data_IF_987938354589
#
_entry.id   IF_987938354589
#
_cell.length_a   1.000
_cell.length_b   1.000
_cell.length_c   1.000
_cell.angle_alpha   90.00
_cell.angle_beta   90.00
_cell.angle_gamma   90.00
#
_symmetry.space_group_name_H-M   'P 1'
#
loop_
_entity.id
_entity.type
_entity.pdbx_description
1 polymer ?
#
# COMPACT_ATOMS: atom_id res chain seq x y z
N UNK A 1 -18.51 1.98 -25.30
CA UNK A 1 -17.18 1.74 -24.56
C UNK A 1 -16.64 3.72 -24.42
N UNK A 2 -15.80 3.62 -23.58
CA UNK A 2 -14.53 4.27 -23.41
C UNK A 2 -13.04 3.76 -23.45
N UNK A 3 -12.55 3.99 -24.12
CA UNK A 3 -10.91 3.85 -24.34
C UNK A 3 -9.98 5.21 -24.23
N UNK A 4 -9.32 5.04 -22.79
CA UNK A 4 -8.56 6.03 -22.26
C UNK A 4 -7.44 5.69 -22.20
N UNK A 5 -6.14 6.52 -23.00
CA UNK A 5 -4.92 6.39 -22.20
C UNK A 5 -4.46 7.48 -21.35
N UNK A 6 -3.00 6.82 -20.30
CA UNK A 6 -2.31 7.17 -19.23
C UNK A 6 -2.62 9.23 -19.12
N UNK A 7 -2.40 9.37 -20.00
CA UNK A 7 -2.64 10.86 -20.26
C UNK A 7 -4.10 11.40 -19.77
N UNK A 8 -5.24 11.08 -20.83
CA UNK A 8 -6.30 11.14 -19.95
C UNK A 8 -6.67 10.42 -18.78
N UNK A 9 -6.48 10.21 -18.38
CA UNK A 9 -6.68 9.10 -17.07
C UNK A 9 -5.98 10.60 -16.35
N UNK A 10 -4.94 10.27 -16.12
CA UNK A 10 -3.83 11.93 -15.56
C UNK A 10 -5.09 13.14 -15.47
N UNK A 11 -5.56 13.63 -16.51
CA UNK A 11 -5.87 15.01 -16.89
C UNK A 11 -7.26 14.59 -16.09
N UNK A 12 -7.91 13.75 -16.34
CA UNK A 12 -9.25 13.45 -15.34
C UNK A 12 -9.45 12.82 -13.99
N UNK A 13 -8.06 12.49 -13.26
CA UNK A 13 -8.00 12.14 -12.02
C UNK A 13 -8.26 13.35 -10.94
N UNK A 14 -9.01 12.61 -9.84
CA UNK A 14 -9.73 13.94 -9.00
C UNK A 14 -9.23 13.25 -7.27
N UNK A 15 -7.65 13.50 -7.21
CA UNK A 15 -7.30 12.41 -5.71
C UNK A 15 -8.40 12.67 -4.96
N UNK A 16 -9.02 13.69 -3.91
CA UNK A 16 -10.26 13.44 -3.07
C UNK A 16 -11.26 12.43 -3.47
N UNK A 17 -11.30 12.48 -4.79
CA UNK A 17 -12.59 12.10 -5.47
C UNK A 17 -11.78 10.36 -5.00
N UNK A 18 -11.06 9.99 -5.36
CA UNK A 18 -10.40 8.43 -5.12
C UNK A 18 -10.12 8.56 -3.84
N UNK A 19 -9.53 9.09 -2.95
CA UNK A 19 -9.25 8.81 -1.29
C UNK A 19 -10.28 8.40 -0.91
N UNK A 20 -11.90 9.26 -1.26
CA UNK A 20 -13.33 8.99 -1.01
C UNK A 20 -13.45 7.47 -1.19
N UNK A 21 -13.46 7.55 -2.42
CA UNK A 21 -14.10 6.31 -3.23
C UNK A 21 -12.94 4.90 -2.57
N UNK A 22 -11.62 5.17 -2.52
CA UNK A 22 -10.70 3.72 -1.67
C UNK A 22 -11.41 3.75 -0.32
N UNK A 23 -11.62 4.55 0.48
CA UNK A 23 -11.99 4.46 1.65
C UNK A 23 -13.53 4.03 1.83
N UNK A 24 -14.13 4.33 0.91
CA UNK A 24 -15.60 3.87 1.04
C UNK A 24 -15.78 2.07 0.46
N UNK A 25 -14.54 1.64 -0.54
CA UNK A 25 -14.36 0.20 -0.90
C UNK A 25 -13.47 -0.48 -0.08
N UNK A 26 -13.02 0.05 1.30
CA UNK A 26 -12.35 -0.61 2.16
C UNK A 26 -13.87 -0.90 3.30
N UNK A 27 -14.70 0.25 2.93
CA UNK A 27 -15.32 -0.13 4.33
C UNK A 27 -16.85 -1.05 3.51
N UNK A 28 -16.83 -0.96 2.73
CA UNK A 28 -17.87 -2.20 1.37
C UNK A 28 -17.12 -3.03 1.84
N UNK A 29 -15.48 -3.66 1.78
CA UNK A 29 -15.17 -4.87 1.90
C UNK A 29 -15.38 -5.13 3.26
N UNK A 30 -14.85 -4.77 4.36
CA UNK A 30 -15.27 -4.96 5.69
C UNK A 30 -17.12 -5.29 6.00
N UNK A 31 -17.65 -4.85 5.45
CA UNK A 31 -19.21 -5.23 5.46
C UNK A 31 -19.72 -6.40 4.97
N UNK A 32 -18.78 -6.90 4.21
CA UNK A 32 -19.42 -7.79 3.04
C UNK A 32 -20.13 -7.27 1.91
N UNK A 33 -20.17 -6.37 1.35
CA UNK A 33 -20.78 -5.47 0.61
C UNK A 33 -19.35 -5.75 -0.79
N UNK A 34 -18.42 -6.37 -1.08
CA UNK A 34 -17.34 -6.49 -2.00
C UNK A 34 -17.85 -8.25 -2.95
N UNK A 35 -17.93 -8.42 -3.76
CA UNK A 35 -17.69 -9.69 -4.77
C UNK A 35 -16.15 -9.35 -5.21
N UNK A 36 -15.55 -10.56 -4.71
CA UNK A 36 -14.38 -10.64 -5.53
C UNK A 36 -14.03 -11.59 -6.07
N UNK A 37 -12.88 -11.67 -7.36
CA UNK A 37 -12.78 -13.28 -7.68
C UNK A 37 -11.25 -13.51 -7.10
N UNK A 38 -11.06 -15.20 -7.53
CA UNK A 38 -9.84 -15.23 -7.14
C UNK A 38 -8.49 -14.67 -7.75
N UNK A 39 -6.93 -14.28 -7.21
CA UNK A 39 -6.37 -13.38 -7.64
C UNK A 39 -5.59 -14.68 -8.36
N UNK A 40 -5.59 -14.52 -9.87
CA UNK A 40 -4.71 -15.28 -11.03
C UNK A 40 -3.29 -14.46 -11.16
N UNK A 41 -2.35 -15.31 -10.35
CA UNK A 41 -0.99 -15.14 -11.01
C UNK A 41 -0.34 -15.94 -11.61
N UNK A 42 0.38 -15.17 -12.33
CA UNK A 42 1.13 -16.37 -13.64
C UNK A 42 2.98 -15.15 -12.98
N UNK A 43 3.83 -15.86 -12.93
CA UNK A 43 5.23 -15.91 -12.83
C UNK A 43 5.86 -16.34 -14.36
N UNK A 44 7.10 -15.52 -14.24
CA UNK A 44 7.94 -15.29 -15.18
C UNK A 44 8.95 -15.18 -14.63
N UNK A 45 10.09 -16.04 -14.72
CA UNK A 45 11.24 -16.63 -13.55
C UNK A 45 12.29 -15.84 -14.55
N UNK A 46 12.29 -16.35 -15.91
CA UNK A 46 13.38 -16.07 -16.58
C UNK A 46 13.60 -14.43 -16.96
N UNK A 47 12.47 -13.74 -16.49
CA UNK A 47 12.72 -12.43 -16.61
C UNK A 47 12.00 -11.44 -15.97
N UNK A 48 12.40 -12.33 -14.36
CA UNK A 48 12.05 -11.65 -13.48
C UNK A 48 11.28 -10.97 -13.09
N UNK A 49 9.94 -11.05 -13.65
CA UNK A 49 8.43 -11.16 -13.45
C UNK A 49 7.29 -11.56 -13.27
N UNK A 50 6.75 -10.81 -12.75
CA UNK A 50 5.06 -11.66 -12.55
C UNK A 50 3.69 -10.54 -13.18
N UNK A 51 2.72 -11.36 -13.49
CA UNK A 51 1.09 -10.68 -13.60
C UNK A 51 0.56 -11.21 -12.82
N UNK A 52 -0.31 -10.03 -12.44
CA UNK A 52 -1.93 -10.47 -11.20
C UNK A 52 -2.55 -9.87 -11.95
N UNK A 53 -3.77 -10.62 -12.14
CA UNK A 53 -5.22 -10.27 -12.88
C UNK A 53 -6.43 -10.71 -11.43
N UNK A 54 -7.29 -9.34 -10.74
CA UNK A 54 -7.79 -8.83 -9.57
C UNK A 54 -9.14 -8.73 -10.27
N UNK A 55 -10.41 -9.38 -9.93
CA UNK A 55 -11.75 -8.54 -10.35
C UNK A 55 -12.09 -8.12 -8.70
N UNK A 56 -13.13 -7.55 -9.13
CA UNK A 56 -13.90 -7.35 -7.77
C UNK A 56 -15.02 -5.92 -8.24
N UNK A 57 -16.31 -6.38 -7.79
CA UNK A 57 -17.85 -5.62 -8.22
C UNK A 57 -18.18 -5.16 -6.07
N UNK A 58 -18.45 -3.72 -6.33
CA UNK A 58 -19.32 -3.49 -4.70
C UNK A 58 -20.43 -3.91 -5.64
N UNK A 59 -20.71 -4.09 -4.37
CA UNK A 59 -22.56 -4.90 -4.70
C UNK A 59 -23.72 -3.36 -4.95
N UNK A 60 -24.64 -3.67 -6.09
CA UNK A 60 -25.77 -2.46 -5.78
C UNK A 60 -24.64 -1.03 -6.71
N UNK A 61 -23.72 -1.37 -7.41
CA UNK A 61 -23.21 -0.70 -8.45
C UNK A 61 -23.01 -0.72 -9.69
N UNK A 62 -23.31 0.13 -10.43
CA UNK A 62 -23.52 -0.59 -12.35
C UNK A 62 -22.56 -1.51 -12.83
N UNK A 63 -21.32 -1.09 -12.37
CA UNK A 63 -20.01 -1.63 -12.85
C UNK A 63 -19.11 -2.63 -12.07
N UNK A 64 -18.76 -3.75 -12.59
CA UNK A 64 -17.43 -4.73 -12.27
C UNK A 64 -16.16 -3.96 -12.90
N UNK A 65 -15.09 -4.33 -12.23
CA UNK A 65 -13.55 -4.17 -12.78
C UNK A 65 -12.94 -5.39 -12.55
N UNK A 66 -11.86 -5.24 -13.93
CA UNK A 66 -10.94 -6.77 -13.66
C UNK A 66 -9.25 -5.86 -13.80
N UNK A 67 -9.01 -5.98 -13.18
CA UNK A 67 -6.99 -5.07 -13.22
C UNK A 67 -6.44 -6.36 -13.81
N UNK A 68 -5.63 -5.78 -14.45
CA UNK A 68 -4.21 -6.62 -14.76
C UNK A 68 -3.62 -5.80 -14.78
N UNK A 69 -2.26 -6.23 -13.44
CA UNK A 69 -1.43 -5.31 -13.08
C UNK A 69 0.13 -6.16 -13.34
N UNK A 70 1.41 -6.35 -13.96
CA UNK A 70 2.68 -7.02 -14.26
C UNK A 70 3.80 -5.76 -13.30
N UNK A 71 4.62 -6.99 -12.89
CA UNK A 71 6.02 -6.03 -12.56
C UNK A 71 7.38 -7.06 -13.46
N UNK A 72 7.84 -6.34 -14.02
CA UNK A 72 8.63 -6.72 -14.31
C UNK A 72 10.24 -6.17 -13.91
N UNK A 73 10.78 -6.72 -12.97
CA UNK A 73 11.91 -5.85 -12.12
C UNK A 73 13.53 -6.04 -12.52
N UNK A 74 14.00 -6.03 -14.05
CA UNK A 74 14.51 -5.94 -14.69
C UNK A 74 14.48 -4.81 -15.47
N UNK A 75 12.81 -4.59 -15.72
CA UNK A 75 13.33 -3.56 -17.22
C UNK A 75 14.03 -2.28 -16.93
N UNK A 76 13.90 -1.76 -15.83
CA UNK A 76 14.58 -0.43 -15.20
C UNK A 76 15.70 -0.60 -16.06
N UNK A 77 16.83 -1.84 -15.96
CA UNK A 77 18.23 -1.94 -16.46
C UNK A 77 18.03 -1.89 -18.44
N UNK A 78 17.19 -2.21 -18.63
CA UNK A 78 16.60 -1.75 -20.34
C UNK A 78 16.01 -0.50 -20.68
N UNK A 79 16.12 0.80 -19.62
CA UNK A 79 14.94 1.39 -19.92
C UNK A 79 13.63 1.65 -19.84
N UNK A 80 12.91 0.42 -19.45
CA UNK A 80 11.68 0.65 -19.39
C UNK A 80 10.76 0.27 -18.24
N UNK A 81 9.83 0.67 -18.02
CA UNK A 81 9.21 0.85 -16.42
C UNK A 81 9.04 -0.74 -16.06
N UNK A 82 9.55 -0.38 -14.49
CA UNK A 82 9.55 -2.06 -13.83
C UNK A 82 8.02 -2.52 -13.48
N UNK A 83 6.73 -1.68 -13.52
CA UNK A 83 5.19 -1.57 -13.63
C UNK A 83 4.66 -1.27 -15.18
N UNK A 84 3.95 -2.41 -15.07
CA UNK A 84 2.51 -2.30 -16.32
C UNK A 84 1.26 -2.42 -15.81
N UNK A 85 0.10 -2.47 -17.07
CA UNK A 85 -1.06 -3.01 -16.57
C UNK A 85 -1.95 -1.80 -17.29
N UNK A 86 -3.46 -2.41 -16.91
CA UNK A 86 -5.04 -1.54 -17.80
C UNK A 86 -5.72 -2.03 -17.03
N UNK A 87 -6.72 -1.59 -17.12
CA UNK A 87 -8.52 -1.94 -16.41
C UNK A 87 -9.21 -1.70 -17.69
N UNK A 88 -10.07 -2.93 -16.87
CA UNK A 88 -11.40 -3.11 -17.69
C UNK A 88 -12.88 -3.19 -16.63
N UNK A 89 -13.85 -2.27 -17.41
CA UNK A 89 -15.00 -2.07 -16.66
C UNK A 89 -15.46 -2.41 -17.33
N UNK A 90 -16.65 -3.24 -17.03
CA UNK A 90 -17.98 -3.93 -17.62
C UNK A 90 -19.05 -3.65 -16.75
N UNK A 91 -19.85 -3.40 -17.45
CA UNK A 91 -21.61 -3.58 -16.71
C UNK A 91 -21.97 -4.47 -15.57
N UNK A 92 -22.33 -4.11 -14.31
CA UNK A 92 -22.97 -5.06 -13.65
C UNK A 92 -24.06 -5.96 -13.97
N UNK A 93 -25.17 -5.32 -14.71
CA UNK A 93 -26.48 -5.75 -15.47
C UNK A 93 -26.72 -6.38 -17.04
N UNK A 94 -25.79 -5.83 -17.79
CA UNK A 94 -25.46 -6.64 -19.05
C UNK A 94 -24.21 -7.58 -19.56
N UNK A 95 -22.79 -7.04 -18.95
CA UNK A 95 -21.93 -8.09 -19.01
C UNK A 95 -21.08 -7.24 -20.51
N UNK A 96 -21.86 -5.82 -20.66
CA UNK A 96 -21.06 -5.06 -21.72
C UNK A 96 -19.60 -4.48 -21.34
N UNK A 97 -18.78 -4.29 -22.38
CA UNK A 97 -17.67 -3.02 -21.88
C UNK A 97 -18.39 -2.17 -21.77
N UNK A 98 -17.54 -1.68 -20.32
CA UNK A 98 -17.62 0.32 -20.43
C UNK A 98 -16.35 0.96 -20.54
N UNK A 99 -15.90 0.71 -20.00
CA UNK A 99 -14.49 1.14 -20.47
C UNK A 99 -13.14 0.59 -20.26
N UNK A 100 -12.09 0.62 -20.96
CA UNK A 100 -10.06 0.43 -20.98
C UNK A 100 -9.62 1.55 -20.80
N UNK A 101 -9.03 1.09 -19.69
CA UNK A 101 -8.08 1.89 -18.79
C UNK A 101 -7.10 1.54 -19.47
N UNK A 102 -6.33 2.03 -20.25
CA UNK A 102 -4.61 1.91 -20.42
C UNK A 102 -4.01 2.56 -19.64
N UNK A 103 -3.68 2.53 -18.37
CA UNK A 103 -3.26 3.42 -17.77
C UNK A 103 -1.53 3.48 -17.35
N UNK A 104 -1.11 2.00 -18.04
CA UNK A 104 0.38 1.76 -17.83
C UNK A 104 0.69 1.64 -16.63
N UNK A 105 -0.20 0.98 -15.32
CA UNK A 105 -0.01 1.20 -13.93
C UNK A 105 -0.18 1.92 -12.94
N UNK A 106 -0.74 2.99 -13.39
CA UNK A 106 -0.24 4.66 -12.65
C UNK A 106 -1.47 4.34 -12.02
N UNK A 107 -2.60 4.20 -12.16
CA UNK A 107 -3.75 3.62 -11.53
C UNK A 107 -3.68 2.81 -10.29
N UNK A 108 -2.70 1.60 -10.31
CA UNK A 108 -2.55 0.69 -9.16
C UNK A 108 -1.43 1.20 -8.38
N UNK A 109 -0.16 2.06 -8.95
CA UNK A 109 -0.02 2.65 -8.21
C UNK A 109 -0.34 3.60 -7.20
N UNK A 110 -0.90 4.75 -7.69
CA UNK A 110 -1.53 5.61 -7.22
C UNK A 110 -2.81 5.30 -5.78
N UNK A 111 -3.42 4.09 -6.47
CA UNK A 111 -4.77 3.56 -5.16
C UNK A 111 -3.66 2.82 -4.49
N UNK A 112 -2.61 2.59 -4.41
CA UNK A 112 -1.86 1.58 -3.19
C UNK A 112 -0.80 2.73 -2.83
N UNK A 113 -0.98 3.77 -3.03
CA UNK A 113 -0.24 5.51 -2.37
C UNK A 113 -1.58 5.65 -1.53
N UNK A 114 -2.48 6.05 -2.46
CA UNK A 114 -3.62 6.12 -1.62
C UNK A 114 -3.86 5.27 -0.30
N UNK A 115 -3.87 3.74 -0.67
CA UNK A 115 -4.55 2.92 0.45
C UNK A 115 -3.34 3.30 1.76
N UNK A 116 -2.16 3.23 1.14
CA UNK A 116 -1.28 3.56 2.41
C UNK A 116 -1.99 4.87 3.64
N UNK A 117 -2.14 5.72 2.76
CA UNK A 117 -2.27 7.40 3.03
C UNK A 117 -3.53 6.92 4.41
N UNK A 118 -4.38 6.33 3.49
CA UNK A 118 -5.82 6.69 4.24
C UNK A 118 -5.55 5.46 5.48
N UNK A 119 -4.79 4.29 5.03
CA UNK A 119 -4.48 3.61 6.56
C UNK A 119 -3.54 4.25 7.80
N UNK A 120 -2.12 5.55 7.17
CA UNK A 120 -1.75 6.09 8.30
C UNK A 120 -2.72 7.01 8.66
N UNK A 121 -3.20 7.74 8.06
CA UNK A 121 -4.39 8.96 8.53
C UNK A 121 -5.17 8.05 9.71
N UNK A 122 -5.69 6.98 9.53
CA UNK A 122 -6.44 6.20 10.40
C UNK A 122 -5.72 5.93 11.73
N UNK A 123 -4.46 5.04 11.44
CA UNK A 123 -3.48 4.70 12.52
C UNK A 123 -2.84 5.61 12.95
N UNK A 124 -2.01 6.15 13.12
CA UNK A 124 -1.17 6.88 13.23
C UNK A 124 -1.54 7.84 14.47
N UNK A 125 -0.75 8.35 15.19
CA UNK A 125 -0.97 9.77 16.42
C UNK A 125 -0.77 10.45 15.37
N UNK A 126 -1.91 12.02 15.98
CA UNK A 126 -2.44 12.69 15.08
C UNK A 126 -1.15 14.12 15.30
N UNK A 127 0.08 14.04 16.23
CA UNK A 127 0.98 14.51 16.23
C UNK A 127 2.68 13.96 15.44
N UNK A 128 2.28 13.22 14.89
CA UNK A 128 3.33 11.83 13.90
C UNK A 128 3.59 12.77 12.89
N UNK A 129 4.86 13.07 12.76
CA UNK A 129 5.71 13.94 11.89
C UNK A 129 7.03 13.34 11.27
N UNK A 130 7.71 12.41 11.96
CA UNK A 130 8.67 11.51 11.11
C UNK A 130 8.09 10.02 10.55
N UNK A 131 8.56 10.56 9.37
CA UNK A 131 8.71 9.17 8.23
C UNK A 131 9.37 8.81 8.01
N UNK A 132 9.75 7.31 8.11
CA UNK A 132 10.80 6.37 7.74
C UNK A 132 10.01 5.98 6.27
N UNK A 133 10.54 6.24 5.38
CA UNK A 133 10.26 4.88 4.03
C UNK A 133 11.39 3.97 3.94
N UNK A 134 11.27 2.77 4.00
CA UNK A 134 11.60 1.57 3.43
C UNK A 134 11.55 1.30 2.35
N UNK A 135 12.38 1.30 1.23
CA UNK A 135 12.26 1.56 0.18
C UNK A 135 12.66 2.50 -1.13
N UNK A 136 12.80 2.59 -2.35
CA UNK A 136 13.31 3.28 -3.31
C UNK A 136 12.69 3.80 -4.38
N UNK A 137 11.72 1.86 -4.62
CA UNK A 137 11.22 1.69 -5.88
C UNK A 137 9.93 3.08 -6.28
N UNK A 138 8.89 2.26 -7.21
CA UNK A 138 7.60 3.42 -7.44
C UNK A 138 6.67 3.31 -6.39
N UNK A 139 6.89 2.39 -5.25
CA UNK A 139 5.14 2.96 -4.26
C UNK A 139 6.06 4.11 -3.08
N UNK A 140 7.29 3.51 -2.73
CA UNK A 140 8.04 4.82 -2.13
C UNK A 140 7.67 5.95 -2.33
N UNK A 141 7.88 6.81 -3.69
CA UNK A 141 7.23 7.63 -4.33
C UNK A 141 5.96 7.60 -4.29
N UNK A 142 5.11 6.73 -4.25
CA UNK A 142 3.51 7.23 -4.35
C UNK A 142 2.83 6.96 -3.11
N UNK A 143 3.71 7.09 -1.42
CA UNK A 143 3.47 6.32 -0.52
C UNK A 143 4.06 8.07 0.09
N UNK A 144 4.82 8.50 -0.18
CA UNK A 144 5.21 9.91 0.25
C UNK A 144 3.87 10.99 -0.44
N UNK A 145 4.20 11.14 -1.52
CA UNK A 145 3.27 11.77 -2.24
C UNK A 145 1.60 11.84 -1.70
N UNK A 146 1.53 10.80 -1.83
CA UNK A 146 -0.48 10.45 -1.30
C UNK A 146 0.00 11.01 0.36
N UNK A 147 0.46 10.45 0.79
CA UNK A 147 0.53 10.95 2.39
C UNK A 147 0.66 12.26 2.72
N UNK A 148 1.27 13.32 2.30
CA UNK A 148 1.48 14.73 2.23
C UNK A 148 0.25 15.40 1.66
N UNK A 149 -0.06 14.44 0.55
CA UNK A 149 -1.06 15.35 -0.14
C UNK A 149 -2.95 14.81 0.33
N UNK A 150 -2.87 13.55 1.34
CA UNK A 150 -4.32 13.40 2.19
C UNK A 150 -4.51 14.17 3.25
N UNK A 151 -3.05 14.55 3.85
CA UNK A 151 -2.95 15.15 4.85
C UNK A 151 -2.16 17.12 4.99
N UNK A 152 -2.90 17.76 3.87
CA UNK A 152 -1.72 19.29 3.77
C UNK A 152 -1.59 19.74 4.66
N UNK A 153 -2.06 19.42 5.61
CA UNK A 153 -1.89 20.61 7.04
C UNK A 153 -1.11 20.36 7.56
N UNK A 154 -0.68 18.68 7.71
CA UNK A 154 0.80 18.23 8.33
C UNK A 154 2.30 18.54 7.94
N UNK A 155 2.75 18.96 8.47
CA UNK A 155 4.30 19.01 7.49
C UNK A 155 5.44 17.58 8.18
N UNK A 156 5.37 16.86 7.23
CA UNK A 156 6.01 15.62 7.39
C UNK A 156 7.55 15.66 6.76
N UNK A 157 8.25 15.12 7.48
CA UNK A 157 9.48 14.94 7.50
C UNK A 157 10.06 13.62 6.95
N UNK A 158 10.06 13.16 5.84
CA UNK A 158 10.68 11.72 5.19
C UNK A 158 11.89 11.72 5.13
N UNK A 159 12.49 10.66 6.01
CA UNK A 159 13.49 9.93 5.73
C UNK A 159 13.54 8.57 4.71
N UNK A 160 14.17 8.84 3.61
CA UNK A 160 14.00 7.94 2.45
C UNK A 160 15.52 6.92 2.83
N UNK A 161 15.49 5.34 3.49
CA UNK A 161 16.43 4.39 2.87
C UNK A 161 15.93 3.40 2.06
N UNK A 162 17.12 3.03 1.46
CA UNK A 162 16.81 1.37 1.14
C UNK A 162 18.84 1.11 0.22
N UNK A 163 18.71 -0.27 -0.53
CA UNK A 163 20.12 -0.92 -0.61
C UNK A 163 20.64 -0.40 -2.07
N UNK A 164 20.00 0.71 -2.48
CA UNK A 164 20.56 1.60 -3.48
C UNK A 164 20.70 3.29 -3.25
N UNK A 165 21.72 3.09 -3.17
CA UNK A 165 21.73 5.13 -2.51
C UNK A 165 21.53 5.67 -3.63
N UNK A 166 21.70 5.28 -4.73
CA UNK A 166 21.19 6.12 -5.88
C UNK A 166 20.33 6.54 -6.00
N UNK A 167 19.53 5.21 -6.37
CA UNK A 167 17.82 5.13 -6.55
C UNK A 167 17.24 6.17 -5.51
N UNK A 168 17.78 6.12 -3.98
CA UNK A 168 17.24 7.07 -2.86
C UNK A 168 17.81 8.41 -3.06
N UNK A 169 18.35 8.44 -3.60
CA UNK A 169 18.95 10.40 -3.78
C UNK A 169 18.31 10.43 -5.14
N UNK A 170 17.97 9.91 -5.81
CA UNK A 170 16.83 10.41 -7.04
C UNK A 170 15.74 10.92 -6.59
N UNK A 171 15.13 10.27 -5.77
CA UNK A 171 13.94 9.75 -4.96
C UNK A 171 13.53 11.40 -4.30
N UNK A 172 14.92 11.20 -3.12
CA UNK A 172 14.87 12.58 -2.25
C UNK A 172 14.76 13.47 -3.03
N UNK A 173 15.72 13.85 -4.16
CA UNK A 173 15.61 14.84 -5.27
C UNK A 173 14.28 15.24 -6.07
N UNK A 174 13.67 14.24 -5.99
CA UNK A 174 11.87 14.44 -6.79
C UNK A 174 10.99 14.77 -5.66
N UNK A 175 11.18 14.35 -4.65
CA UNK A 175 10.19 14.36 -3.43
C UNK A 175 10.75 15.99 -2.90
N UNK A 176 11.62 16.25 -2.89
CA UNK A 176 12.11 17.91 -2.76
C UNK A 176 11.50 18.99 -3.80
N UNK A 177 11.91 18.23 -5.26
CA UNK A 177 11.79 19.12 -6.32
C UNK A 177 9.57 19.30 -6.21
N UNK A 178 9.10 18.48 -5.50
CA UNK A 178 7.58 18.68 -5.23
C UNK A 178 7.03 19.41 -3.71
N UNK A 179 7.95 19.67 -2.99
CA UNK A 179 8.23 20.88 -2.14
C UNK A 179 7.85 19.79 -0.55
N UNK A 180 8.04 18.43 -0.56
CA UNK A 180 7.86 17.91 0.37
C UNK A 180 9.39 17.67 1.09
N UNK A 181 9.92 17.38 2.36
CA UNK A 181 10.73 17.56 3.00
C UNK A 181 11.18 16.37 3.61
N UNK A 182 12.33 16.17 2.35
CA UNK A 182 12.63 14.81 2.64
C UNK A 182 14.51 14.51 2.37
N UNK A 183 14.90 13.52 2.95
CA UNK A 183 15.89 13.46 3.26
C UNK A 183 16.33 11.92 2.91
N UNK A 184 17.71 11.54 3.17
CA UNK A 184 18.88 10.14 2.87
C UNK A 184 18.84 9.72 4.19
N UNK A 185 18.20 8.69 4.53
CA UNK A 185 18.20 7.88 5.57
C UNK A 185 19.85 7.33 5.72
N UNK A 186 20.81 7.41 6.37
CA UNK A 186 22.03 6.83 6.24
C UNK A 186 21.83 5.33 6.93
N UNK A 187 21.60 5.27 8.09
CA UNK A 187 21.70 4.13 9.47
C UNK A 187 20.08 3.86 9.69
N UNK A 188 19.89 2.95 8.81
CA UNK A 188 18.50 2.18 9.07
C UNK A 188 18.25 2.32 10.62
N UNK A 189 18.66 1.37 11.24
CA UNK A 189 18.16 0.93 12.92
C UNK A 189 18.06 2.33 13.74
N UNK A 190 19.07 3.52 12.94
CA UNK A 190 18.55 4.54 14.05
C UNK A 190 17.36 5.20 13.41
N UNK A 191 17.01 5.46 12.05
CA UNK A 191 15.65 6.15 11.75
C UNK A 191 14.98 5.03 12.31
N UNK A 192 14.82 3.72 12.31
CA UNK A 192 13.45 3.44 12.88
C UNK A 192 13.22 3.59 14.60
N UNK A 193 14.33 3.77 15.14
CA UNK A 193 14.29 4.44 16.60
C UNK A 193 13.78 5.75 16.78
N UNK A 194 14.01 6.34 15.81
CA UNK A 194 13.11 7.68 15.58
C UNK A 194 11.84 7.77 15.12
N UNK A 195 11.46 7.06 14.08
CA UNK A 195 10.20 7.08 13.25
C UNK A 195 9.11 7.22 14.00
N UNK A 196 7.72 8.23 13.41
CA UNK A 196 6.44 7.87 14.56
C UNK A 196 5.85 7.18 13.18
N UNK A 197 5.93 7.04 12.05
CA UNK A 197 5.66 6.64 10.85
C UNK A 197 6.61 5.74 10.25
N UNK A 198 6.65 4.39 10.25
CA UNK A 198 7.44 3.60 9.59
C UNK A 198 6.84 3.10 8.30
N UNK A 199 6.78 3.23 6.75
CA UNK A 199 6.06 2.46 5.57
C UNK A 199 7.38 1.59 4.75
N UNK A 200 6.87 0.34 4.23
CA UNK A 200 7.66 -0.62 4.03
C UNK A 200 6.86 -1.34 2.83
N UNK A 201 8.31 -1.09 1.30
CA UNK A 201 8.07 -1.16 -0.07
C UNK A 201 8.97 -1.86 -0.88
N UNK A 202 9.54 -3.04 -0.10
CA UNK A 202 10.28 -3.76 -0.31
C UNK A 202 10.05 -5.15 -0.95
N UNK A 203 10.36 -6.08 -1.62
CA UNK A 203 10.17 -7.23 -2.11
C UNK A 203 11.07 -8.51 -0.97
N UNK A 204 11.26 -7.74 0.31
CA UNK A 204 11.90 -8.62 1.22
C UNK A 204 11.37 -9.81 1.77
N UNK A 205 12.27 -10.90 1.86
CA UNK A 205 11.80 -12.13 2.18
C UNK A 205 11.87 -12.77 3.75
N UNK A 206 12.59 -11.52 4.49
CA UNK A 206 12.91 -11.53 5.85
C UNK A 206 12.89 -10.22 6.44
N UNK A 207 13.00 -10.17 7.38
CA UNK A 207 12.90 -8.84 8.22
C UNK A 207 13.84 -7.94 8.13
N UNK A 208 13.38 -6.68 7.70
CA UNK A 208 13.92 -5.09 7.37
C UNK A 208 15.16 -4.54 8.55
N UNK A 209 14.34 -4.77 9.84
CA UNK A 209 15.16 -3.98 11.13
C UNK A 209 14.65 -4.95 12.41
N UNK A 210 15.38 -4.98 13.81
CA UNK A 210 14.63 -5.14 14.52
C UNK A 210 13.62 -5.30 15.35
N UNK A 211 12.97 -5.50 16.39
CA UNK A 211 11.66 -5.07 16.77
C UNK A 211 11.99 -4.71 17.90
N UNK A 212 13.28 -4.25 18.54
CA UNK A 212 13.57 -3.81 19.69
C UNK A 212 13.98 -2.62 19.39
N UNK A 213 14.05 -2.10 18.11
CA UNK A 213 14.10 -0.89 17.54
C UNK A 213 12.87 0.33 17.45
N UNK A 214 11.61 -0.31 17.20
CA UNK A 214 10.43 -0.03 17.42
C UNK A 214 10.25 0.34 18.71
N UNK A 215 9.61 2.07 18.56
CA UNK A 215 9.23 2.89 20.04
C UNK A 215 8.05 2.56 20.44
N UNK A 216 7.20 2.97 21.31
CA UNK A 216 5.86 2.78 21.67
C UNK A 216 5.20 4.17 21.02
N UNK A 217 3.86 4.11 20.42
CA UNK A 217 3.82 4.87 19.46
C UNK A 217 3.79 4.83 18.32
N UNK A 218 4.86 4.24 17.57
CA UNK A 218 5.15 4.11 15.82
C UNK A 218 3.63 3.11 15.61
N UNK A 219 2.83 4.08 14.04
CA UNK A 219 2.82 3.56 13.39
C UNK A 219 3.19 2.86 12.07
N UNK A 220 3.13 1.65 11.55
CA UNK A 220 3.96 0.96 10.39
C UNK A 220 2.86 0.41 9.21
N UNK A 221 2.90 0.97 8.07
CA UNK A 221 1.81 0.87 7.08
C UNK A 221 3.25 -0.48 6.18
N UNK A 222 2.72 -1.48 6.13
CA UNK A 222 3.40 -2.42 5.20
C UNK A 222 2.69 -2.71 3.88
N UNK A 223 3.63 -2.25 3.24
CA UNK A 223 3.25 -2.63 1.52
C UNK A 223 3.52 -3.53 0.61
N UNK A 224 5.19 -4.01 0.78
CA UNK A 224 6.00 -5.01 0.07
C UNK A 224 5.33 -6.65 0.06
N UNK A 225 5.04 -7.08 1.13
CA UNK A 225 4.57 -8.37 0.85
C UNK A 225 2.81 -8.14 1.01
N UNK A 226 3.30 -8.60 -0.89
CA UNK A 226 2.25 -9.21 -1.52
C UNK A 226 2.09 -10.39 -1.94
N UNK A 227 2.87 -11.25 -1.38
CA UNK A 227 3.01 -12.76 -2.39
C UNK A 227 3.48 -13.53 -0.87
N UNK A 228 3.00 -14.76 -1.16
CA UNK A 228 3.55 -15.70 -0.61
C UNK A 228 4.97 -16.24 -0.22
N UNK A 229 5.15 -15.53 1.47
CA UNK A 229 6.87 -16.21 1.70
C UNK A 229 8.05 -14.68 1.34
N UNK A 230 6.90 -13.32 1.04
CA UNK A 230 7.88 -12.47 1.47
C UNK A 230 6.86 -12.12 2.91
N UNK A 231 8.34 -10.85 3.39
CA UNK A 231 8.29 -10.55 4.99
C UNK A 231 8.88 -9.17 5.16
N UNK A 232 8.62 -8.03 5.30
CA UNK A 232 9.46 -7.12 6.01
C UNK A 232 9.80 -7.04 7.36
N UNK A 233 8.25 -7.16 8.06
CA UNK A 233 8.32 -7.10 9.79
C UNK A 233 9.19 -8.32 10.12
N UNK A 234 9.44 -7.98 11.50
CA UNK A 234 9.80 -9.19 12.38
C UNK A 234 8.59 -9.78 12.94
N UNK A 235 8.28 -10.84 13.22
CA UNK A 235 7.22 -11.74 13.52
C UNK A 235 6.73 -11.28 14.97
N UNK A 236 8.14 -11.05 15.32
CA UNK A 236 7.78 -10.80 17.12
C UNK A 236 7.02 -9.51 17.36
N UNK A 237 7.60 -8.71 16.34
CA UNK A 237 7.11 -6.70 16.30
C UNK A 237 5.52 -7.16 15.86
N UNK A 238 4.93 -7.80 15.16
CA UNK A 238 3.86 -8.05 14.83
C UNK A 238 3.03 -8.74 16.14
N UNK A 239 3.66 -9.90 16.92
CA UNK A 239 2.89 -10.68 17.83
C UNK A 239 3.08 -9.49 18.88
N UNK A 240 3.46 -8.60 19.05
CA UNK A 240 3.22 -7.63 20.01
C UNK A 240 3.15 -6.43 19.97
N UNK A 241 2.63 -5.92 18.93
CA UNK A 241 1.92 -5.19 18.32
C UNK A 241 0.65 -4.79 19.13
N UNK A 242 0.18 -3.67 19.45
CA UNK A 242 -0.86 -3.21 19.99
C UNK A 242 -2.65 -3.49 19.11
N UNK A 243 -2.04 -3.17 17.88
CA UNK A 243 -3.21 -3.10 16.52
C UNK A 243 -2.54 -4.37 15.34
N UNK A 244 -3.13 -4.42 15.22
CA UNK A 244 -3.15 -5.43 13.74
C UNK A 244 -4.47 -5.03 12.42
N UNK A 245 -3.95 -4.65 11.48
CA UNK A 245 -5.01 -4.03 10.86
C UNK A 245 -4.86 -4.41 8.98
N UNK A 246 -5.66 -5.01 8.98
CA UNK A 246 -5.32 -5.13 7.30
C UNK A 246 -6.54 -4.92 6.14
N UNK A 247 -6.12 -4.54 5.19
CA UNK A 247 -7.18 -4.34 3.87
C UNK A 247 -8.17 -5.83 3.83
N UNK A 248 -7.37 -6.93 3.41
CA UNK A 248 -8.77 -7.84 3.36
C UNK A 248 -7.94 -9.27 3.55
N UNK A 249 -8.75 -9.68 4.94
CA UNK A 249 -8.27 -10.73 5.99
C UNK A 249 -7.81 -12.10 5.08
N UNK A 250 -8.42 -12.52 4.09
CA UNK A 250 -7.76 -13.57 3.45
C UNK A 250 -6.67 -13.14 2.26
N UNK A 251 -6.51 -11.82 2.47
CA UNK A 251 -5.45 -11.80 1.29
C UNK A 251 -4.07 -11.86 2.36
N UNK A 252 -4.13 -11.02 3.29
CA UNK A 252 -3.10 -11.05 4.17
C UNK A 252 -2.54 -11.87 4.91
N UNK A 253 -3.79 -13.02 5.31
CA UNK A 253 -3.20 -14.44 6.19
C UNK A 253 -2.41 -15.08 5.52
N UNK A 254 -2.47 -14.58 3.85
CA UNK A 254 -1.91 -15.54 3.02
C UNK A 254 -0.74 -15.09 2.57
N UNK A 255 -0.81 -14.18 2.12
CA UNK A 255 0.27 -13.27 1.14
C UNK A 255 0.68 -11.78 1.35
N UNK A 256 0.40 -11.18 2.72
CA UNK A 256 0.63 -10.38 3.40
C UNK A 256 1.68 -10.42 4.15
N UNK A 257 2.14 -9.07 5.33
CA UNK A 257 3.11 -10.17 6.62
C UNK A 257 2.16 -10.26 7.57
N UNK A 258 0.79 -10.45 7.74
CA UNK A 258 -0.08 -11.54 8.57
C UNK A 258 0.45 -13.15 8.24
N UNK A 259 0.39 -13.50 7.73
CA UNK A 259 0.89 -14.47 6.98
C UNK A 259 1.77 -15.85 7.67
N UNK A 260 2.50 -14.99 8.66
CA UNK A 260 3.42 -15.72 10.11
C UNK A 260 2.81 -15.69 10.63
N UNK A 261 1.60 -15.43 10.96
CA UNK A 261 0.62 -15.73 12.34
C UNK A 261 -0.92 -16.19 12.00
N UNK A 262 -0.92 -16.93 10.57
CA UNK A 262 -1.77 -16.91 9.98
C UNK A 262 -2.94 -18.30 11.28
N UNK A 263 -1.69 -19.03 11.14
CA UNK A 263 -1.81 -20.16 12.37
C UNK A 263 -1.92 -20.35 13.82
N UNK A 264 -2.02 -18.62 14.14
CA UNK A 264 -1.98 -18.63 15.33
C UNK A 264 -3.20 -18.34 15.77
N UNK A 265 -3.42 -18.08 16.96
CA UNK A 265 -4.46 -17.34 18.40
C UNK A 265 -4.85 -15.86 17.63
N UNK A 266 -3.54 -15.05 17.16
CA UNK A 266 -3.07 -13.95 17.06
C UNK A 266 -4.17 -13.37 15.26
N UNK A 267 -4.08 -14.21 14.81
CA UNK A 267 -4.95 -14.07 13.57
C UNK A 267 -6.44 -13.70 13.76
N UNK A 268 -6.88 -13.87 15.04
CA UNK A 268 -8.13 -13.78 15.34
C UNK A 268 -8.42 -12.12 16.01
N UNK A 269 -7.23 -11.78 15.90
CA UNK A 269 -7.12 -10.29 16.64
C UNK A 269 -7.26 -9.26 15.38
N UNK A 270 -6.99 -9.93 13.93
CA UNK A 270 -6.42 -9.02 12.85
C UNK A 270 -7.79 -7.59 12.77
N UNK A 271 -8.28 -6.79 12.09
CA UNK A 271 -9.27 -6.13 11.82
C UNK A 271 -9.08 -5.65 10.62
N UNK A 272 -10.62 -5.33 10.03
CA UNK A 272 -10.01 -5.06 8.75
C UNK A 272 -9.83 -3.10 8.53
N UNK A 273 -9.14 -2.35 7.83
CA UNK A 273 -9.49 -0.96 7.59
C UNK A 273 -10.57 -0.99 7.49
N UNK A 274 -12.08 -1.47 6.87
CA UNK A 274 -12.64 -0.35 6.74
C UNK A 274 -13.90 -0.76 7.93
N UNK A 275 -14.06 -1.48 8.41
CA UNK A 275 -14.35 -1.86 9.91
C UNK A 275 -14.06 -0.50 10.84
N UNK A 276 -12.84 -0.04 10.80
CA UNK A 276 -12.12 0.84 11.84
C UNK A 276 -12.59 2.25 11.07
N UNK A 277 -13.00 2.57 9.62
CA UNK A 277 -12.78 3.72 8.87
C UNK A 277 -14.83 3.88 9.12
N UNK A 278 -15.34 2.92 9.31
CA UNK A 278 -16.73 3.19 9.36
C UNK A 278 -17.19 3.71 10.86
N UNK A 279 -16.04 3.43 11.78
CA UNK A 279 -16.53 3.53 13.17
C UNK A 279 -16.91 2.41 13.81
N UNK A 280 -16.59 1.03 13.35
CA UNK A 280 -17.81 -0.07 14.04
C UNK A 280 -16.49 -0.79 14.63
N UNK A 281 -15.04 -0.76 14.49
CA UNK A 281 -14.22 -1.17 15.39
C UNK A 281 -13.61 -0.33 15.80
N UNK A 282 -12.63 -0.23 17.07
CA UNK A 282 -12.03 1.03 17.35
C UNK A 282 -10.65 0.88 16.73
N UNK A 283 -9.99 2.12 16.95
CA UNK A 283 -8.57 1.79 16.07
C UNK A 283 -7.45 2.28 16.98
N UNK A 284 -6.40 3.21 17.19
CA UNK A 284 -5.67 3.39 17.96
C UNK A 284 -6.43 3.88 19.22
N UNK A 285 -5.93 3.45 20.23
CA UNK A 285 -6.36 3.80 21.77
C UNK A 285 -5.76 4.61 22.33
N UNK A 286 -4.42 4.66 22.29
CA UNK A 286 -3.42 5.19 23.19
C UNK A 286 -1.98 5.58 22.00
N UNK A 287 -1.61 6.51 22.84
CA UNK A 287 -0.44 6.96 21.46
C UNK A 287 1.02 6.15 22.49
N UNK A 288 0.38 5.37 22.65
CA UNK A 288 1.88 4.20 23.03
C UNK A 288 1.52 3.02 22.32
N UNK A 289 0.55 2.83 21.65
CA UNK A 289 -0.23 1.52 20.62
C UNK A 289 0.88 2.02 19.69
N UNK A 290 1.48 0.33 19.27
CA UNK A 290 2.45 0.20 18.28
C UNK A 290 1.39 -0.32 17.68
N UNK A 291 1.01 0.23 16.40
CA UNK A 291 -0.39 -0.16 15.28
C UNK A 291 0.35 -0.95 14.13
N UNK A 292 -0.28 -1.59 13.11
CA UNK A 292 1.20 -2.60 11.78
C UNK A 292 -0.90 -2.28 10.82
N UNK A 293 -0.70 -1.92 9.64
CA UNK A 293 -1.48 -1.74 8.68
C UNK A 293 -1.11 -2.74 7.44
N UNK A 294 -1.18 -3.79 7.49
CA UNK A 294 -0.86 -5.20 6.43
C UNK A 294 -1.65 -4.65 5.12
N UNK A 295 -1.22 -4.26 3.85
CA UNK A 295 -2.04 -3.83 3.02
C UNK A 295 -1.68 -4.78 1.44
N UNK A 296 -2.38 -5.57 0.87
CA UNK A 296 -1.93 -6.52 -0.07
C UNK A 296 -2.31 -5.94 -1.17
N UNK A 297 -3.23 -5.36 -1.46
CA UNK A 297 -4.18 -4.92 -2.38
C UNK A 297 -4.89 -5.59 -3.35
#
# INVERSE_FOLDING_TARGET
>A
MHDLNKAQIMELFQFDLAARVISEAYVASSSGHVQTGDVVHLSFPESNGDCHVKSGHILHTDTYVIKIASGFYDNPSKGLPSSNGMMLAFSATSGEPVAILRDEGWLTDMRTGLGGAIATKALANEDAEKVLIIGSGIQARFQAKCLASLMPSRSFNFDIWGRNEDAVKVLVEELRGQSLNADVAKNLDEQVSLADIIITTTPATSALFGDNLVRPGTHITAIGADTHGKQELPTSLIESASLLVCDMMSQSLNHGEFQVINDTHLSQKVLELGAILSTSCAGRTSDNDITIADLTG
#
